data_IF_444839471651
#
_entry.id   IF_444839471651
#
_cell.length_a   1.000
_cell.length_b   1.000
_cell.length_c   1.000
_cell.angle_alpha   90.00
_cell.angle_beta   90.00
_cell.angle_gamma   90.00
#
_symmetry.space_group_name_H-M   'P 1'
#
loop_
_entity.id
_entity.type
_entity.pdbx_description
1 polymer ?
#
# COMPACT_ATOMS: atom_id res chain seq x y z
N UNK A 1 -2.29 -21.20 14.18
CA UNK A 1 -1.92 -19.92 13.77
C UNK A 1 -2.76 -19.16 13.03
N UNK A 2 -3.95 -19.26 12.75
CA UNK A 2 -4.83 -18.91 11.35
C UNK A 2 -6.19 -18.09 12.27
N UNK A 3 -6.41 -17.92 13.21
CA UNK A 3 -7.56 -17.17 14.06
C UNK A 3 -7.42 -15.87 14.24
N UNK A 4 -6.00 -15.27 13.93
CA UNK A 4 -5.41 -13.57 14.53
C UNK A 4 -5.39 -12.70 13.34
N UNK A 5 -5.44 -13.38 12.24
CA UNK A 5 -5.42 -12.61 11.21
C UNK A 5 -6.50 -11.68 10.53
N UNK A 6 -6.27 -10.66 10.00
CA UNK A 6 -7.36 -10.22 9.06
C UNK A 6 -7.48 -10.63 8.41
N UNK A 7 -8.88 -10.66 7.41
CA UNK A 7 -9.46 -11.43 6.44
C UNK A 7 -9.57 -10.71 5.36
N UNK A 8 -8.52 -9.88 4.86
CA UNK A 8 -8.23 -9.02 3.57
C UNK A 8 -6.76 -9.24 3.25
N UNK A 9 -6.39 -10.08 4.11
CA UNK A 9 -4.91 -10.70 2.85
C UNK A 9 -4.97 -12.05 2.89
N UNK A 10 -4.74 -12.35 1.05
CA UNK A 10 -5.00 -13.86 0.74
C UNK A 10 -3.47 -14.25 0.37
N UNK A 11 -2.17 -13.49 -0.28
CA UNK A 11 -1.19 -13.69 -0.12
C UNK A 11 -0.29 -14.33 0.95
N UNK A 12 0.20 -15.84 0.71
CA UNK A 12 1.03 -16.16 1.41
C UNK A 12 0.41 -16.98 2.61
N UNK A 13 -1.56 -17.15 1.94
CA UNK A 13 -2.24 -17.67 3.38
C UNK A 13 -2.78 -18.87 2.79
N UNK A 14 -2.44 -20.18 3.91
CA UNK A 14 -3.14 -21.69 3.65
C UNK A 14 -4.37 -21.39 3.18
N UNK A 15 -4.98 -21.82 1.68
CA UNK A 15 -6.11 -22.19 1.64
C UNK A 15 -7.13 -20.88 1.08
N UNK A 16 -6.20 -19.92 0.50
CA UNK A 16 -6.49 -18.56 0.09
C UNK A 16 -5.89 -18.26 -1.69
N UNK A 17 -6.04 -17.77 -2.52
CA UNK A 17 -5.63 -17.79 -4.08
C UNK A 17 -5.97 -16.31 -4.32
N UNK A 18 -5.51 -15.95 -5.27
CA UNK A 18 -6.18 -14.79 -6.12
C UNK A 18 -7.31 -14.43 -6.75
N UNK A 19 -7.74 -15.98 -7.07
CA UNK A 19 -9.43 -15.70 -7.42
C UNK A 19 -10.36 -15.71 -6.24
N UNK A 20 -9.62 -16.04 -5.07
CA UNK A 20 -10.52 -15.74 -4.03
C UNK A 20 -10.67 -14.35 -3.63
N UNK A 21 -9.39 -13.53 -3.74
CA UNK A 21 -9.43 -12.49 -4.22
C UNK A 21 -10.27 -11.40 -4.81
N UNK A 22 -10.28 -11.85 -5.74
CA UNK A 22 -10.67 -11.41 -7.29
C UNK A 22 -12.60 -11.60 -6.83
N UNK A 23 -12.50 -12.24 -6.35
CA UNK A 23 -14.02 -12.75 -6.03
C UNK A 23 -14.38 -12.01 -4.64
N UNK A 24 -13.69 -12.16 -3.69
CA UNK A 24 -13.90 -11.25 -2.54
C UNK A 24 -14.01 -9.86 -2.99
N UNK A 25 -13.23 -8.92 -3.57
CA UNK A 25 -13.10 -7.43 -4.34
C UNK A 25 -14.25 -7.34 -5.22
N UNK A 26 -14.68 -8.31 -6.44
CA UNK A 26 -16.01 -7.71 -6.57
C UNK A 26 -17.15 -7.98 -6.00
N UNK A 27 -17.30 -8.71 -5.66
CA UNK A 27 -18.45 -9.09 -3.83
C UNK A 27 -18.37 -7.27 -2.92
N UNK A 28 -17.38 -6.99 -3.36
CA UNK A 28 -16.86 -5.50 -1.82
C UNK A 28 -17.55 -4.46 -3.01
N UNK A 29 -17.47 -4.21 -4.79
CA UNK A 29 -18.29 -3.68 -5.50
C UNK A 29 -19.30 -3.49 -5.72
N UNK A 30 -19.98 -5.08 -6.06
CA UNK A 30 -21.31 -4.96 -6.20
C UNK A 30 -22.27 -4.96 -5.10
N UNK A 31 -21.82 -5.11 -3.83
CA UNK A 31 -22.58 -4.76 -2.52
C UNK A 31 -22.63 -3.22 -1.90
N UNK A 32 -21.95 -2.43 -3.15
CA UNK A 32 -22.09 -1.35 -2.56
C UNK A 32 -22.90 -0.47 -3.31
N UNK A 33 -23.46 0.16 -2.08
CA UNK A 33 -24.55 1.09 -2.90
C UNK A 33 -24.35 3.20 -2.81
N UNK A 34 -23.09 2.88 -2.75
CA UNK A 34 -22.07 4.31 -3.10
C UNK A 34 -22.48 4.91 -4.36
N UNK A 35 -22.66 6.26 -4.90
CA UNK A 35 -22.91 6.55 -6.12
C UNK A 35 -21.87 6.22 -6.52
N UNK A 36 -20.50 6.79 -6.23
CA UNK A 36 -19.13 7.00 -6.40
C UNK A 36 -18.16 5.57 -5.49
N UNK A 37 -18.06 5.09 -6.22
CA UNK A 37 -16.63 3.30 -6.28
C UNK A 37 -15.74 3.62 -6.92
N UNK A 38 -14.46 3.37 -6.53
CA UNK A 38 -13.41 3.28 -7.21
C UNK A 38 -12.25 2.35 -6.07
N UNK A 39 -11.61 1.56 -6.69
CA UNK A 39 -9.81 0.68 -6.41
C UNK A 39 -8.91 1.67 -6.36
N UNK A 40 -8.77 1.67 -5.55
CA UNK A 40 -7.25 2.29 -4.69
C UNK A 40 -5.82 1.27 -4.86
N UNK A 41 -5.55 1.16 -6.13
CA UNK A 41 -4.39 0.47 -5.52
C UNK A 41 -3.27 0.62 -5.33
N UNK A 42 -2.77 0.37 -4.09
CA UNK A 42 -1.49 0.95 -3.40
C UNK A 42 -0.39 0.00 -3.69
N UNK A 43 0.87 0.62 -4.04
CA UNK A 43 2.01 -0.07 -4.59
C UNK A 43 2.99 0.45 -3.53
N UNK A 44 3.26 -0.68 -2.70
CA UNK A 44 4.77 -0.05 -1.76
C UNK A 44 6.05 -0.75 -2.78
N UNK A 45 6.79 0.59 -2.22
CA UNK A 45 8.31 0.50 -3.27
C UNK A 45 9.24 -0.97 -2.49
N UNK A 46 9.59 -1.48 -2.80
CA UNK A 46 10.87 -2.38 -2.43
C UNK A 46 9.93 -3.61 -1.64
N UNK A 47 8.88 -3.84 -1.27
CA UNK A 47 7.95 -4.66 -0.58
C UNK A 47 9.08 -5.79 -0.25
N UNK A 48 9.69 -5.92 1.49
CA UNK A 48 10.14 -6.85 2.35
C UNK A 48 11.57 -6.08 2.54
N UNK A 49 12.17 -5.18 1.54
CA UNK A 49 13.78 -4.91 1.92
C UNK A 49 13.32 -3.62 2.79
N UNK A 50 12.39 -2.77 2.95
CA UNK A 50 12.58 -1.33 3.78
C UNK A 50 11.80 -1.58 5.19
N UNK A 51 11.20 -2.84 5.51
CA UNK A 51 10.78 -3.00 6.76
C UNK A 51 11.49 -2.87 7.99
N UNK A 52 11.18 -1.96 8.80
CA UNK A 52 12.02 -2.16 10.19
C UNK A 52 11.85 -3.01 10.94
N UNK A 53 12.97 -3.78 11.40
CA UNK A 53 12.89 -5.05 12.68
C UNK A 53 12.55 -4.22 13.96
N UNK A 54 12.79 -3.28 14.49
CA UNK A 54 12.36 -2.98 15.44
C UNK A 54 10.97 -2.85 15.39
N UNK A 55 9.99 -2.20 14.58
CA UNK A 55 8.68 -2.11 14.43
C UNK A 55 8.17 -3.36 14.02
N UNK A 56 8.65 -4.55 13.34
CA UNK A 56 8.89 -6.08 13.69
C UNK A 56 8.20 -6.94 14.81
N UNK A 57 9.46 -6.27 15.36
CA UNK A 57 9.91 -7.12 17.20
C UNK A 57 8.27 -6.28 18.06
N UNK A 58 8.62 -5.43 17.90
CA UNK A 58 7.39 -4.54 18.53
C UNK A 58 6.16 -5.12 18.31
N UNK A 59 6.13 -5.48 17.28
CA UNK A 59 4.26 -6.04 16.70
C UNK A 59 4.58 -7.39 16.72
N UNK A 60 5.20 -7.95 16.95
CA UNK A 60 5.03 -9.50 17.50
C UNK A 60 4.94 -9.26 19.11
N UNK A 61 5.48 -8.67 19.69
CA UNK A 61 5.28 -8.44 21.07
C UNK A 61 4.12 -8.52 21.76
N UNK A 62 3.17 -7.36 20.67
CA UNK A 62 2.01 -6.90 20.77
C UNK A 62 1.09 -8.20 20.57
N UNK A 63 1.39 -8.75 19.87
CA UNK A 63 0.14 -9.75 19.14
C UNK A 63 0.63 -11.07 19.80
N UNK A 64 1.28 -11.20 21.32
CA UNK A 64 1.43 -11.59 22.61
C UNK A 64 1.70 -12.81 22.03
N UNK A 65 3.03 -13.19 21.03
CA UNK A 65 3.52 -14.66 21.19
C UNK A 65 4.58 -15.13 21.94
N UNK A 66 5.12 -16.63 22.28
CA UNK A 66 6.04 -17.10 23.50
C UNK A 66 7.18 -16.15 23.23
N UNK A 67 7.97 -16.51 24.37
CA UNK A 67 9.06 -16.23 24.64
C UNK A 67 10.61 -16.63 23.78
N UNK A 68 9.55 -18.13 23.43
CA UNK A 68 10.58 -19.19 22.76
C UNK A 68 10.77 -18.34 20.95
N UNK A 69 9.67 -18.20 20.58
CA UNK A 69 9.26 -17.66 19.22
C UNK A 69 9.66 -16.32 18.93
N UNK A 70 9.34 -15.58 20.16
CA UNK A 70 10.61 -13.86 20.17
C UNK A 70 11.80 -14.23 19.74
N UNK A 71 12.52 -15.13 20.78
CA UNK A 71 13.34 -15.14 20.84
C UNK A 71 14.52 -15.86 19.49
N UNK A 72 13.52 -16.69 18.50
CA UNK A 72 13.73 -16.96 17.35
C UNK A 72 13.97 -15.71 16.48
N UNK A 73 12.41 -15.32 16.13
CA UNK A 73 12.51 -13.79 15.35
C UNK A 73 14.10 -12.77 15.73
N UNK A 74 14.12 -12.57 17.27
CA UNK A 74 15.09 -11.33 17.18
C UNK A 74 16.48 -12.40 16.85
N UNK A 75 16.70 -13.68 16.89
CA UNK A 75 17.77 -13.80 16.42
C UNK A 75 18.26 -13.82 15.22
N UNK A 76 16.54 -14.25 14.41
CA UNK A 76 16.61 -13.67 12.77
C UNK A 76 17.12 -12.41 12.40
N UNK A 77 17.08 -11.87 13.03
CA UNK A 77 17.14 -10.61 12.46
C UNK A 77 18.54 -9.77 13.23
N UNK A 78 18.96 -10.43 14.34
CA UNK A 78 20.32 -10.10 14.75
C UNK A 78 21.36 -10.14 14.02
N UNK A 79 22.59 -8.98 13.97
CA UNK A 79 24.24 -9.12 13.49
C UNK A 79 24.06 -10.25 12.08
N UNK A 80 23.15 -9.01 11.03
CA UNK A 80 22.50 -9.18 9.73
C UNK A 80 23.83 -8.22 9.15
N UNK A 81 24.59 -8.66 8.33
CA UNK A 81 25.38 -7.66 7.23
C UNK A 81 25.47 -8.43 5.59
N UNK A 82 25.41 -7.59 4.76
CA UNK A 82 25.46 -7.57 2.98
C UNK A 82 27.24 -7.26 3.31
N UNK A 83 27.80 -8.35 2.42
CA UNK A 83 29.12 -8.12 1.67
C UNK A 83 29.29 -7.61 0.39
N UNK A 84 29.72 -6.43 -0.02
CA UNK A 84 29.57 -6.35 -1.46
C UNK A 84 30.81 -6.26 -2.45
N UNK A 85 31.65 -7.76 -2.89
CA UNK A 85 32.73 -7.84 -3.67
C UNK A 85 32.70 -7.34 -4.60
N UNK A 86 33.21 -6.02 -5.14
CA UNK A 86 34.23 -5.52 -6.57
C UNK A 86 34.90 -6.61 -6.87
N UNK A 87 34.69 -7.40 -8.21
CA UNK A 87 35.21 -8.30 -8.76
C UNK A 87 36.32 -7.22 -9.38
N UNK A 88 36.36 -6.43 -9.77
CA UNK A 88 37.81 -5.64 -10.30
C UNK A 88 39.06 -5.11 -9.62
N UNK A 89 38.65 -4.87 -7.95
CA UNK A 89 39.61 -4.31 -7.01
C UNK A 89 39.78 -5.25 -6.12
N UNK A 90 39.36 -6.68 -5.74
CA UNK A 90 39.26 -7.18 -4.93
C UNK A 90 38.59 -7.08 -3.27
N UNK A 91 38.26 -5.33 -3.75
CA UNK A 91 37.20 -4.43 -2.26
C UNK A 91 36.35 -5.54 -1.43
N UNK A 92 36.28 -5.47 -0.73
CA UNK A 92 34.80 -6.28 -0.08
C UNK A 92 34.10 -4.97 0.77
N UNK A 93 33.13 -4.50 0.57
CA UNK A 93 32.63 -3.50 1.63
C UNK A 93 31.55 -4.18 2.61
N UNK A 94 31.53 -4.30 3.44
CA UNK A 94 30.86 -5.13 4.65
C UNK A 94 29.28 -3.50 5.22
N UNK A 95 28.05 -4.00 5.26
CA UNK A 95 27.41 -2.94 5.74
C UNK A 95 26.40 -3.92 6.51
N UNK A 96 26.27 -3.42 7.96
CA UNK A 96 25.04 -4.01 9.11
C UNK A 96 23.49 -3.38 8.17
N UNK A 97 22.69 -4.87 8.91
CA UNK A 97 21.72 -4.34 8.19
C UNK A 97 20.77 -3.78 9.63
N UNK A 98 20.06 -3.48 8.81
CA UNK A 98 18.68 -3.09 10.66
C UNK A 98 17.19 -3.01 9.93
N UNK A 99 16.93 -3.29 8.99
CA UNK A 99 15.87 -3.41 7.86
C UNK A 99 15.62 -4.66 6.81
N UNK A 100 14.58 -5.06 6.34
CA UNK A 100 14.33 -5.76 4.94
C UNK A 100 14.38 -7.23 5.73
N UNK A 101 14.07 -7.65 4.56
CA UNK A 101 14.04 -9.63 4.52
C UNK A 101 14.82 -10.08 3.76
N UNK A 102 16.02 -10.80 3.99
CA UNK A 102 16.55 -12.14 3.01
C UNK A 102 15.61 -12.23 1.87
N UNK A 103 15.91 -11.91 0.48
CA UNK A 103 14.93 -12.47 -0.86
C UNK A 103 15.18 -13.69 -0.45
N UNK A 104 13.76 -14.48 -1.25
CA UNK A 104 14.05 -15.79 -1.02
C UNK A 104 13.62 -16.58 1.22
N UNK A 105 13.64 -15.58 1.66
CA UNK A 105 13.74 -16.02 2.76
C UNK A 105 12.31 -16.88 3.09
N UNK A 106 11.98 -17.93 3.59
CA UNK A 106 10.61 -18.36 4.52
C UNK A 106 10.06 -17.69 5.22
N UNK A 107 10.78 -17.19 5.56
CA UNK A 107 10.56 -15.86 6.72
C UNK A 107 9.82 -14.40 6.26
N UNK A 108 10.52 -14.22 5.47
CA UNK A 108 9.74 -12.84 4.57
C UNK A 108 8.46 -12.69 4.57
N UNK A 109 7.49 -13.62 3.64
CA UNK A 109 6.28 -14.00 3.69
C UNK A 109 5.34 -13.84 5.29
N UNK A 110 6.00 -13.89 6.36
CA UNK A 110 5.67 -14.20 7.24
C UNK A 110 5.43 -12.66 8.13
N UNK A 111 6.81 -12.15 7.43
CA UNK A 111 7.36 -11.09 8.92
C UNK A 111 6.44 -9.62 7.72
N UNK A 112 6.07 -9.92 6.06
CA UNK A 112 5.19 -9.15 5.75
C UNK A 112 3.49 -9.29 5.98
N UNK A 113 3.40 -10.17 6.21
CA UNK A 113 1.84 -10.23 6.47
C UNK A 113 1.43 -9.62 7.92
N UNK A 114 2.40 -10.27 8.58
CA UNK A 114 2.46 -9.26 10.23
C UNK A 114 2.51 -8.18 10.35
N UNK A 115 3.10 -7.32 9.52
CA UNK A 115 3.11 -5.76 9.28
C UNK A 115 1.95 -5.40 9.07
N UNK A 116 1.78 -5.82 7.48
CA UNK A 116 0.59 -5.50 6.95
C UNK A 116 -0.73 -5.55 7.13
N UNK A 117 -1.00 -6.71 8.48
CA UNK A 117 -2.06 -6.98 9.40
C UNK A 117 -2.34 -6.05 9.83
N UNK A 118 -1.44 -5.62 10.24
CA UNK A 118 -2.41 -4.15 11.10
C UNK A 118 -3.00 -2.87 10.00
N UNK A 119 -2.17 -2.92 9.02
CA UNK A 119 -3.32 -1.58 8.10
C UNK A 119 -4.11 -1.88 7.83
N UNK A 120 -4.26 -3.60 7.27
CA UNK A 120 -5.60 -3.89 6.94
C UNK A 120 -6.75 -3.68 8.21
N UNK A 121 -6.64 -4.41 9.66
CA UNK A 121 -7.45 -4.38 10.32
C UNK A 121 -7.41 -2.61 10.83
N UNK A 122 -6.76 -1.22 10.48
CA UNK A 122 -6.96 -0.45 10.54
C UNK A 122 -8.19 0.23 9.78
N UNK A 123 -7.53 -0.53 8.62
CA UNK A 123 -8.52 -0.07 7.25
C UNK A 123 -10.02 -0.29 7.37
N UNK A 124 -10.41 -1.74 7.36
CA UNK A 124 -11.50 -2.25 7.91
C UNK A 124 -11.83 -1.62 9.69
N UNK A 125 -10.97 -1.20 9.73
CA UNK A 125 -12.05 -0.48 11.70
C UNK A 125 -12.94 0.51 11.24
N UNK A 126 -12.29 1.50 10.00
CA UNK A 126 -12.20 2.86 9.82
C UNK A 126 -13.71 2.37 8.49
N UNK A 127 -14.14 1.19 8.02
CA UNK A 127 -15.18 1.16 7.05
C UNK A 127 -14.47 1.61 5.62
N UNK A 128 -13.60 1.10 5.69
CA UNK A 128 -12.63 1.43 4.11
C UNK A 128 -12.60 -0.22 3.76
N UNK A 129 -13.09 -0.65 2.96
CA UNK A 129 -12.86 -2.03 2.10
C UNK A 129 -11.32 -2.63 1.79
N UNK A 130 -11.00 -3.27 2.25
CA UNK A 130 -10.05 -3.48 1.50
C UNK A 130 -9.73 -5.28 1.50
N UNK A 131 -8.87 -5.61 0.10
CA UNK A 131 -8.19 -6.86 0.03
C UNK A 131 -6.75 -6.63 -0.50
N UNK A 132 -5.88 -7.61 -0.07
CA UNK A 132 -3.96 -7.95 -0.41
C UNK A 132 -4.21 -8.99 -1.40
N UNK A 133 -2.95 -8.92 -2.24
CA UNK A 133 -2.33 -10.39 -2.08
C UNK A 133 -0.56 -9.99 -1.96
N UNK A 134 -0.06 -10.31 -1.33
CA UNK A 134 1.93 -10.08 -0.62
C UNK A 134 1.46 -8.79 -0.38
N UNK A 135 2.17 -7.57 -1.28
CA UNK A 135 2.45 -6.55 -1.35
C UNK A 135 1.48 -5.67 -2.39
N UNK A 136 0.55 -6.04 -3.15
CA UNK A 136 -0.23 -5.54 -3.85
C UNK A 136 -2.12 -5.35 -2.91
N UNK A 137 -1.90 -4.05 -2.53
CA UNK A 137 -2.96 -3.87 -1.64
C UNK A 137 -4.39 -3.12 -2.71
N UNK A 138 -5.25 -3.40 -2.79
CA UNK A 138 -6.35 -2.37 -3.10
C UNK A 138 -7.82 -2.16 -2.30
N UNK A 139 -7.94 -0.64 -1.83
CA UNK A 139 -9.02 -0.20 -0.82
C UNK A 139 -10.04 0.33 -1.83
N UNK A 140 -11.30 -0.17 -1.14
CA UNK A 140 -12.40 0.73 -2.04
C UNK A 140 -13.04 2.02 -1.82
N UNK A 141 -12.87 3.15 -2.01
CA UNK A 141 -12.90 4.13 -1.96
C UNK A 141 -14.41 4.68 -2.78
N UNK A 142 -15.55 5.12 -1.32
CA UNK A 142 -17.20 4.96 -1.92
C UNK A 142 -17.32 6.53 -1.52
N UNK A 143 -18.19 6.90 -1.78
CA UNK A 143 -18.92 8.44 -1.07
C UNK A 143 -20.31 8.33 -2.20
N UNK A 144 -21.29 9.07 -1.38
CA UNK A 144 -22.46 9.59 -2.41
C UNK A 144 -22.56 10.96 -2.94
N UNK A 145 -21.44 11.81 -2.41
CA UNK A 145 -20.78 12.59 -3.00
C UNK A 145 -19.65 12.61 -3.22
N UNK A 146 -18.89 13.89 -4.58
CA UNK A 146 -17.16 13.65 -4.58
C UNK A 146 -16.61 13.98 -2.69
N UNK A 147 -16.62 14.62 -2.23
CA UNK A 147 -16.40 15.33 -1.10
C UNK A 147 -16.64 14.05 0.01
N UNK A 148 -17.38 13.54 0.20
CA UNK A 148 -17.32 12.25 0.81
C UNK A 148 -16.22 11.03 -0.03
N UNK A 149 -16.70 10.97 -1.20
CA UNK A 149 -15.82 10.28 -1.91
C UNK A 149 -14.41 10.49 -1.50
N UNK A 150 -13.85 11.86 -1.63
CA UNK A 150 -12.27 12.19 -1.51
C UNK A 150 -11.98 12.36 0.14
N UNK A 151 -12.92 12.11 1.07
CA UNK A 151 -12.59 11.99 2.50
C UNK A 151 -12.27 10.82 2.45
N UNK A 152 -13.16 10.04 1.76
CA UNK A 152 -12.71 8.28 1.95
C UNK A 152 -11.43 7.98 1.18
N UNK A 153 -10.52 8.57 0.50
CA UNK A 153 -9.70 8.78 -0.16
C UNK A 153 -8.88 8.86 0.72
N UNK A 154 -8.79 10.17 1.21
CA UNK A 154 -7.72 10.55 1.98
C UNK A 154 -7.86 10.02 3.74
N UNK A 155 -8.63 9.44 3.66
CA UNK A 155 -8.62 8.12 5.34
C UNK A 155 -7.90 7.11 5.19
N UNK A 156 -7.88 6.51 3.65
CA UNK A 156 -7.23 5.79 3.00
C UNK A 156 -5.90 5.73 3.64
N UNK A 157 -5.93 6.61 2.35
CA UNK A 157 -4.08 7.50 2.55
C UNK A 157 -3.31 7.58 3.58
N UNK A 158 -4.46 8.54 4.73
CA UNK A 158 -3.51 9.43 6.03
C UNK A 158 -3.13 7.37 6.66
N UNK A 159 -3.87 6.19 7.32
CA UNK A 159 -3.27 5.53 7.37
C UNK A 159 -2.28 4.59 6.68
N UNK A 160 -2.48 4.72 5.58
CA UNK A 160 -1.23 3.95 4.85
C UNK A 160 -0.06 4.64 4.92
N UNK A 161 0.12 6.02 5.20
CA UNK A 161 1.33 6.51 5.43
C UNK A 161 1.47 6.81 6.93
N UNK A 162 0.70 6.36 8.26
CA UNK A 162 1.17 6.44 9.22
C UNK A 162 1.84 5.27 9.23
N UNK A 163 1.33 3.91 8.85
CA UNK A 163 1.74 2.38 8.30
C UNK A 163 3.06 2.62 8.11
N UNK A 164 3.50 3.29 6.81
CA UNK A 164 4.68 3.18 6.18
C UNK A 164 6.03 4.03 6.90
N UNK A 165 5.17 4.98 7.61
CA UNK A 165 5.83 5.89 8.46
C UNK A 165 6.36 4.78 9.96
N UNK A 166 5.62 4.23 10.12
CA UNK A 166 5.90 3.29 11.36
C UNK A 166 6.86 2.37 11.17
N UNK A 167 6.66 1.51 9.94
CA UNK A 167 7.63 0.12 9.57
C UNK A 167 8.36 0.51 8.76
N UNK A 168 9.06 1.91 8.35
CA UNK A 168 10.14 2.12 7.26
C UNK A 168 9.55 1.95 5.59
N UNK A 169 8.38 1.44 5.65
CA UNK A 169 7.92 1.22 4.52
C UNK A 169 7.64 2.65 3.57
N UNK A 170 7.53 2.59 2.06
CA UNK A 170 7.40 3.63 1.25
C UNK A 170 6.61 3.35 0.20
N UNK A 171 5.63 3.88 -0.30
CA UNK A 171 4.72 3.87 -1.23
C UNK A 171 5.76 3.89 -2.58
N UNK A 172 5.51 3.31 -3.80
CA UNK A 172 6.22 3.75 -4.92
C UNK A 172 5.23 5.22 -5.79
N UNK A 173 6.00 6.16 -5.83
CA UNK A 173 5.43 7.60 -7.05
C UNK A 173 4.84 7.47 -8.05
N UNK A 174 3.65 7.39 -8.24
CA UNK A 174 3.34 7.59 -9.29
C UNK A 174 2.54 6.22 -10.21
N UNK A 175 2.63 5.40 -9.70
CA UNK A 175 1.90 3.88 -9.41
C UNK A 175 1.08 3.58 -8.95
N UNK A 176 0.05 4.38 -7.55
CA UNK A 176 -1.28 4.47 -7.34
C UNK A 176 -1.94 4.44 -8.02
N UNK A 177 -2.99 3.73 -8.43
CA UNK A 177 -3.92 3.39 -9.53
C UNK A 177 -5.14 3.79 -8.66
N UNK A 178 -6.02 4.76 -9.23
CA UNK A 178 -7.68 5.13 -8.81
C UNK A 178 -8.18 3.99 -10.52
N UNK A 179 -9.37 3.38 -10.01
CA UNK A 179 -9.82 2.48 -11.01
C UNK A 179 -10.95 2.94 -10.71
N UNK A 180 -12.43 3.16 -11.79
CA UNK A 180 -13.94 3.17 -11.49
C UNK A 180 -14.25 2.15 -12.42
N UNK A 181 -15.57 1.68 -12.09
CA UNK A 181 -16.18 0.64 -13.12
C UNK A 181 -16.61 1.46 -14.09
N UNK A 182 -16.30 0.85 -15.45
CA UNK A 182 -16.52 1.52 -17.18
C UNK A 182 -17.75 2.29 -16.94
N UNK A 183 -18.93 1.86 -16.12
CA UNK A 183 -20.02 2.32 -16.08
C UNK A 183 -20.20 4.29 -15.22
N UNK A 184 -19.31 4.26 -14.45
CA UNK A 184 -19.02 5.38 -13.79
C UNK A 184 -18.03 6.35 -14.36
N UNK A 185 -18.49 6.87 -15.12
CA UNK A 185 -17.22 7.97 -16.05
C UNK A 185 -17.04 8.93 -15.00
N UNK A 186 -16.16 8.47 -14.18
CA UNK A 186 -15.62 9.64 -12.98
C UNK A 186 -14.23 10.32 -13.29
N UNK A 187 -14.30 11.65 -14.29
CA UNK A 187 -13.88 12.48 -14.53
C UNK A 187 -12.79 13.21 -13.29
N UNK A 188 -11.50 12.42 -12.52
CA UNK A 188 -10.44 13.28 -12.34
C UNK A 188 -9.35 13.89 -13.19
N UNK A 189 -9.32 15.24 -13.55
CA UNK A 189 -8.66 15.53 -14.30
C UNK A 189 -7.37 16.27 -13.34
N UNK A 190 -6.00 15.15 -13.42
CA UNK A 190 -4.76 15.36 -12.45
C UNK A 190 -4.43 16.46 -13.87
N UNK A 191 -4.44 17.82 -13.46
CA UNK A 191 -3.48 18.76 -13.83
C UNK A 191 -2.23 18.36 -12.71
N UNK A 192 -1.24 18.24 -13.83
CA UNK A 192 0.11 17.91 -13.32
C UNK A 192 0.26 19.83 -13.05
N UNK A 193 0.93 20.06 -10.94
CA UNK A 193 1.43 21.42 -10.90
C UNK A 193 2.72 21.39 -10.39
N UNK A 194 3.79 20.91 -11.19
CA UNK A 194 5.02 21.24 -10.68
C UNK A 194 5.52 22.98 -10.94
N UNK A 195 5.97 23.79 -10.07
CA UNK A 195 6.14 24.85 -10.53
C UNK A 195 7.75 24.91 -10.67
N UNK A 196 8.19 24.16 -12.20
CA UNK A 196 9.47 23.94 -12.45
C UNK A 196 9.99 23.97 -14.11
N UNK A 197 8.41 24.22 -14.73
CA UNK A 197 8.31 24.16 -16.65
C UNK A 197 8.61 25.60 -16.70
N UNK A 198 9.92 26.52 -17.07
CA UNK A 198 9.68 27.72 -18.00
C UNK A 198 9.04 27.26 -19.05
N UNK A 199 7.93 27.10 -19.44
CA UNK A 199 7.27 27.70 -20.60
C UNK A 199 6.34 29.13 -20.72
N UNK A 200 6.71 29.89 -21.38
CA UNK A 200 6.64 31.58 -20.98
C UNK A 200 4.75 31.36 -22.22
N UNK A 201 4.07 31.11 -21.71
CA UNK A 201 2.40 31.96 -22.23
C UNK A 201 1.62 31.71 -20.75
N UNK A 202 0.90 33.04 -20.70
CA UNK A 202 0.10 33.14 -19.56
C UNK A 202 -1.36 33.76 -20.53
N UNK A 203 -2.40 32.62 -20.06
CA UNK A 203 -3.74 32.48 -19.69
C UNK A 203 -4.08 30.77 -19.71
N UNK A 204 -3.92 30.59 -18.35
CA UNK A 204 -4.66 29.62 -18.00
C UNK A 204 -4.62 29.28 -16.63
N UNK A 205 -4.96 30.20 -15.87
CA UNK A 205 -5.11 30.01 -14.05
C UNK A 205 -6.13 30.89 -13.57
N UNK A 206 -7.35 30.46 -14.04
CA UNK A 206 -8.74 31.62 -13.01
C UNK A 206 -9.82 31.18 -13.19
N UNK A 207 -10.06 29.75 -12.65
CA UNK A 207 -11.51 29.62 -11.48
C UNK A 207 -11.41 28.09 -11.47
N UNK A 208 -11.71 27.94 -10.54
CA UNK A 208 -12.05 26.47 -9.56
C UNK A 208 -11.16 26.16 -8.39
N UNK A 209 -11.39 26.36 -7.25
CA UNK A 209 -10.84 26.03 -6.06
C UNK A 209 -11.06 24.52 -5.79
N UNK A 210 -9.63 23.51 -5.92
CA UNK A 210 -9.97 22.28 -5.24
C UNK A 210 -9.20 22.43 -4.13
N UNK A 211 -9.42 21.42 -2.95
CA UNK A 211 -9.29 21.19 -1.84
C UNK A 211 -7.72 20.88 -2.10
N UNK A 212 -6.62 21.45 -1.19
CA UNK A 212 -5.06 21.36 -1.99
C UNK A 212 -5.10 19.61 -1.54
N UNK A 213 -5.12 19.18 -0.95
CA UNK A 213 -4.10 17.37 -0.86
C UNK A 213 -4.41 16.77 -1.98
N UNK A 214 -5.02 16.63 -2.78
CA UNK A 214 -5.42 15.94 -4.43
C UNK A 214 -3.86 16.20 -5.46
N UNK A 215 -3.85 17.25 -5.32
CA UNK A 215 -2.51 18.03 -6.09
C UNK A 215 -1.68 18.12 -5.62
N UNK A 216 -1.36 18.30 -4.16
CA UNK A 216 -0.14 17.53 -3.05
C UNK A 216 0.57 16.20 -3.60
N UNK A 217 -0.32 15.54 -3.87
CA UNK A 217 -0.11 13.71 -3.77
C UNK A 217 0.65 13.36 -4.87
N UNK A 218 0.89 13.93 -5.66
CA UNK A 218 1.30 13.52 -7.27
C UNK A 218 1.72 12.01 -7.77
N UNK A 219 0.99 11.05 -6.92
CA UNK A 219 1.51 9.58 -6.74
C UNK A 219 0.07 9.03 -7.21
N UNK A 220 -0.72 9.45 -7.41
CA UNK A 220 -2.20 8.82 -8.45
C UNK A 220 -2.24 8.78 -9.67
N UNK A 221 -1.75 7.94 -10.34
CA UNK A 221 -2.67 7.90 -11.94
C UNK A 221 -3.24 7.79 -11.82
N UNK A 222 -4.27 8.13 -12.53
CA UNK A 222 -5.98 7.54 -12.30
C UNK A 222 -6.38 7.33 -13.79
N UNK A 223 -6.41 5.88 -13.87
CA UNK A 223 -6.73 5.38 -15.00
C UNK A 223 -8.08 5.45 -14.92
N UNK A 224 -8.73 6.10 -15.68
CA UNK A 224 -9.73 6.37 -16.46
C UNK A 224 -10.42 4.59 -17.44
N UNK A 225 -11.00 3.56 -17.23
CA UNK A 225 -11.23 2.75 -18.18
C UNK A 225 -12.58 3.24 -18.64
N UNK A 226 -12.30 4.10 -20.36
CA UNK A 226 -13.19 4.55 -20.87
C UNK A 226 -13.59 3.47 -21.96
N UNK A 227 -14.94 3.07 -21.00
CA UNK A 227 -15.65 1.71 -22.20
C UNK A 227 -16.54 2.33 -23.25
N UNK A 228 -15.99 3.12 -24.14
CA UNK A 228 -16.45 3.85 -25.24
C UNK A 228 -16.72 2.79 -26.13
N UNK A 229 -17.74 2.02 -26.15
CA UNK A 229 -18.77 1.56 -27.00
C UNK A 229 -19.98 2.13 -27.60
N UNK A 230 -19.44 2.55 -28.65
CA UNK A 230 -20.19 2.85 -30.01
C UNK A 230 -19.42 3.04 -31.30
#
# INVERSE_FOLDING_TARGET
>A
MDNKWCNAQYGFRQGRSSEDLLCRFRNMVDHSSAKLVAGVLVDFKGAFDYLSWHSILDRLDLVGHSNEEMGLWSSYFADRSVFLMNRRSDQVARRSLERGCPQGSIGGPTVWNLALDELLWQLEQVGIPVVAYADDTTCLAEGESRDQFEASVERAFGLIYDWCDKYGSRLLRGHTLLASPPELDIFFRTRCLVPSCECGSRFCCRRWQVPSLLCRLHLVSVVLASGATL
#
